data_IF_540035239171
#
_entry.id   IF_540035239171
#
_cell.length_a   1.000
_cell.length_b   1.000
_cell.length_c   1.000
_cell.angle_alpha   90.00
_cell.angle_beta   90.00
_cell.angle_gamma   90.00
#
_symmetry.space_group_name_H-M   'P 1'
#
loop_
_entity.id
_entity.type
_entity.pdbx_description
1 polymer ?
#
# COMPACT_ATOMS: atom_id res chain seq x y z
N UNK A 1 10.50 27.22 15.22
CA UNK A 1 9.15 26.40 15.13
C UNK A 1 9.52 25.86 14.57
N UNK A 2 8.99 24.48 14.63
CA UNK A 2 9.57 22.75 14.18
C UNK A 2 8.19 22.91 13.40
N UNK A 3 8.93 22.09 12.14
CA UNK A 3 7.74 22.19 10.81
C UNK A 3 6.77 21.20 11.23
N UNK A 4 5.56 21.30 11.41
CA UNK A 4 4.88 19.74 11.40
C UNK A 4 5.12 18.89 10.76
N UNK A 5 5.20 17.66 11.71
CA UNK A 5 5.83 16.11 11.05
C UNK A 5 4.81 15.85 10.02
N UNK A 6 5.36 15.43 9.07
CA UNK A 6 4.52 14.92 7.94
C UNK A 6 3.85 13.10 8.31
N UNK A 7 2.22 13.27 7.72
CA UNK A 7 1.58 12.12 8.05
C UNK A 7 1.91 11.22 7.18
N UNK A 8 2.22 10.05 7.72
CA UNK A 8 2.40 9.03 7.30
C UNK A 8 1.10 7.52 7.09
N UNK A 9 0.95 7.33 6.32
CA UNK A 9 -0.36 6.06 6.70
C UNK A 9 0.67 4.79 6.15
N UNK A 10 0.73 3.89 6.95
CA UNK A 10 1.31 2.37 6.35
C UNK A 10 -0.02 1.67 6.06
N UNK A 11 0.25 0.54 5.36
CA UNK A 11 -0.87 0.05 4.81
C UNK A 11 -0.32 -1.82 4.31
N UNK A 12 -0.01 -2.13 5.71
CA UNK A 12 0.28 -3.50 5.56
C UNK A 12 -0.25 -4.83 6.68
N UNK A 13 -0.12 -5.68 5.97
CA UNK A 13 -0.95 -7.17 6.89
C UNK A 13 -0.15 -7.62 7.81
N UNK A 14 1.18 -6.88 7.91
CA UNK A 14 2.43 -7.64 9.19
C UNK A 14 2.67 -6.34 9.81
N UNK A 15 3.96 -6.16 10.19
CA UNK A 15 4.76 -5.27 11.60
C UNK A 15 5.73 -4.66 10.71
N UNK A 16 6.05 -4.98 9.54
CA UNK A 16 7.83 -5.15 9.36
C UNK A 16 7.87 -3.36 8.76
N UNK A 17 7.02 -3.15 8.02
CA UNK A 17 6.95 -1.23 7.50
C UNK A 17 7.19 0.01 8.83
N UNK A 18 5.65 -0.69 9.82
CA UNK A 18 5.75 0.10 10.98
C UNK A 18 6.73 0.34 11.97
N UNK A 19 7.50 -1.00 12.02
CA UNK A 19 8.61 -1.30 13.00
C UNK A 19 9.78 -0.08 12.60
N UNK A 20 10.06 -0.84 10.93
CA UNK A 20 11.09 -0.06 10.35
C UNK A 20 10.96 1.18 10.09
N UNK A 21 9.91 2.04 10.37
CA UNK A 21 9.61 3.47 9.86
C UNK A 21 9.80 3.96 11.35
N UNK A 22 9.13 3.66 12.37
CA UNK A 22 9.22 4.02 13.62
C UNK A 22 10.66 3.76 14.24
N UNK A 23 11.68 3.16 13.90
CA UNK A 23 12.77 3.04 13.91
C UNK A 23 13.94 4.35 13.57
N UNK A 24 13.57 3.91 12.02
CA UNK A 24 14.45 5.11 11.34
C UNK A 24 14.16 6.73 10.97
N UNK A 25 12.78 6.96 10.95
CA UNK A 25 11.84 7.62 10.24
C UNK A 25 11.05 8.09 11.47
N UNK A 26 10.74 7.62 12.65
CA UNK A 26 9.55 8.24 13.42
C UNK A 26 9.96 9.37 13.67
N UNK A 27 10.70 10.56 13.99
CA UNK A 27 10.86 11.62 14.10
C UNK A 27 10.75 12.52 12.85
N UNK A 28 10.28 12.23 12.05
CA UNK A 28 10.19 12.75 10.39
C UNK A 28 8.21 12.52 10.21
N UNK A 29 7.79 11.85 10.68
CA UNK A 29 6.41 11.45 9.96
C UNK A 29 5.51 11.46 11.56
N UNK A 30 4.06 11.67 11.47
CA UNK A 30 3.41 11.48 12.29
C UNK A 30 2.99 10.18 11.68
N UNK A 31 2.89 8.98 12.24
CA UNK A 31 2.22 7.38 11.47
C UNK A 31 1.07 6.95 12.34
N UNK A 32 0.25 6.72 11.39
CA UNK A 32 -0.82 5.44 11.10
C UNK A 32 -0.62 4.45 10.67
N UNK A 33 -1.13 2.97 10.96
CA UNK A 33 -0.92 1.61 10.28
C UNK A 33 -2.40 1.44 10.44
N UNK A 34 -2.30 0.77 8.63
CA UNK A 34 -3.79 0.02 9.08
C UNK A 34 -3.15 -1.11 7.82
N UNK A 35 -4.26 -2.69 8.84
CA UNK A 35 -3.74 -3.79 8.73
C UNK A 35 -4.96 -4.34 8.02
N UNK A 36 -6.06 -3.58 7.47
CA UNK A 36 -6.95 -3.65 6.40
C UNK A 36 -7.36 -2.82 5.21
N UNK A 37 -7.72 -3.02 4.17
CA UNK A 37 -8.50 -2.23 3.46
C UNK A 37 -9.35 -0.85 3.84
N UNK A 38 -10.49 -1.53 4.53
CA UNK A 38 -11.41 -1.00 5.26
C UNK A 38 -11.05 0.02 6.41
N UNK A 39 -9.76 -0.35 6.70
CA UNK A 39 -8.93 0.44 8.17
C UNK A 39 -8.64 1.43 6.97
N UNK A 40 -7.35 1.25 6.42
CA UNK A 40 -6.98 1.94 5.31
C UNK A 40 -7.60 3.31 4.87
N UNK A 41 -8.98 2.79 4.40
CA UNK A 41 -9.99 3.64 3.98
C UNK A 41 -10.40 4.64 4.76
N UNK A 42 -10.73 4.07 6.09
CA UNK A 42 -11.79 4.67 7.49
C UNK A 42 -9.98 5.90 7.70
N UNK A 43 -8.91 5.21 7.98
CA UNK A 43 -7.63 6.27 8.14
C UNK A 43 -7.61 7.44 7.70
N UNK A 44 -7.49 6.78 6.13
CA UNK A 44 -7.32 8.00 4.88
C UNK A 44 -8.15 9.59 5.24
N UNK A 45 -9.22 9.04 5.33
CA UNK A 45 -10.32 10.08 5.61
C UNK A 45 -10.10 10.74 7.02
N UNK A 46 -9.57 10.07 8.16
CA UNK A 46 -9.74 10.67 9.54
C UNK A 46 -8.08 11.59 9.40
N UNK A 47 -7.20 10.85 8.79
CA UNK A 47 -6.08 11.49 9.22
C UNK A 47 -5.19 12.06 8.06
N UNK A 48 -5.96 12.17 6.72
CA UNK A 48 -5.30 12.75 5.72
C UNK A 48 -4.35 13.03 5.44
N UNK A 49 -3.44 11.71 4.89
CA UNK A 49 -2.05 11.33 5.43
C UNK A 49 -1.55 12.11 4.20
N UNK A 50 -0.52 12.66 3.85
CA UNK A 50 0.74 13.42 3.12
C UNK A 50 1.54 12.54 2.06
N UNK A 51 1.53 10.73 2.87
CA UNK A 51 1.86 10.11 1.92
C UNK A 51 1.46 8.50 2.39
N UNK A 52 1.78 7.96 1.02
CA UNK A 52 1.20 6.17 1.24
C UNK A 52 2.40 5.22 1.39
N UNK A 53 2.73 4.39 2.66
CA UNK A 53 3.43 3.28 2.36
C UNK A 53 2.65 1.94 2.49
N UNK A 54 2.61 1.35 1.15
CA UNK A 54 1.92 0.32 1.41
C UNK A 54 3.03 -0.94 1.04
N UNK A 55 2.78 -1.99 1.60
CA UNK A 55 3.11 -3.42 0.65
C UNK A 55 2.30 -3.81 0.06
N UNK A 56 2.63 -4.26 -1.07
CA UNK A 56 2.27 -5.26 -1.91
C UNK A 56 1.35 -6.76 -1.64
N UNK A 57 2.03 -7.31 -0.92
CA UNK A 57 1.26 -8.93 -0.94
C UNK A 57 0.58 -9.12 1.30
N UNK A 58 -0.15 -9.10 0.91
CA UNK A 58 -0.94 -9.62 2.05
C UNK A 58 -1.11 -11.41 2.11
N UNK A 59 0.08 -11.83 3.00
CA UNK A 59 -0.19 -13.44 3.20
C UNK A 59 -0.63 -13.74 4.53
N UNK A 60 -0.82 -12.63 5.60
CA UNK A 60 -1.00 -12.76 6.80
C UNK A 60 -2.28 -13.10 7.10
N UNK A 61 -3.16 -12.07 5.96
CA UNK A 61 -4.99 -11.77 5.45
C UNK A 61 -5.53 -12.80 5.24
N UNK A 62 -6.58 -13.40 6.41
CA UNK A 62 -7.87 -14.19 6.19
C UNK A 62 -8.27 -14.22 4.55
N UNK A 63 -8.47 -15.08 4.07
CA UNK A 63 -8.77 -14.66 2.39
C UNK A 63 -10.27 -14.05 2.40
N UNK A 64 -11.14 -14.21 3.15
CA UNK A 64 -11.98 -13.64 3.24
C UNK A 64 -12.16 -12.39 4.15
N UNK A 65 -11.06 -12.00 4.27
CA UNK A 65 -10.47 -10.39 4.39
C UNK A 65 -9.99 -9.54 3.40
N UNK A 66 -9.61 -10.21 2.49
CA UNK A 66 -8.54 -9.84 1.74
C UNK A 66 -10.02 -9.42 0.46
N UNK A 67 -9.04 -7.81 -0.20
CA UNK A 67 -9.94 -7.60 -1.05
C UNK A 67 -10.06 -7.67 -2.52
N UNK A 68 -11.81 -7.93 -3.07
CA UNK A 68 -11.56 -8.65 -4.41
C UNK A 68 -12.53 -9.89 -4.07
N UNK A 69 -13.18 -10.27 -5.35
CA UNK A 69 -14.26 -11.38 -5.73
C UNK A 69 -12.70 -12.96 -5.99
N UNK A 70 -12.71 -13.50 -5.40
CA UNK A 70 -11.73 -14.91 -5.78
C UNK A 70 -12.90 -15.50 -6.46
N UNK A 71 -13.98 -15.67 -6.64
CA UNK A 71 -14.88 -16.60 -7.44
C UNK A 71 -14.97 -15.63 -8.74
N UNK A 72 -15.13 -14.63 -9.08
CA UNK A 72 -15.11 -14.22 -10.18
C UNK A 72 -13.73 -14.04 -10.86
N UNK A 73 -12.65 -13.80 -10.11
CA UNK A 73 -11.61 -14.01 -10.62
C UNK A 73 -10.95 -15.30 -11.16
N UNK A 74 -10.99 -16.69 -10.42
CA UNK A 74 -11.23 -17.77 -10.62
C UNK A 74 -11.92 -17.89 -12.32
N UNK A 75 -13.27 -17.79 -12.46
CA UNK A 75 -13.81 -17.68 -13.50
C UNK A 75 -13.40 -17.67 -14.65
N UNK A 76 -12.89 -15.67 -14.37
CA UNK A 76 -12.92 -15.21 -15.57
C UNK A 76 -11.07 -15.34 -16.17
N UNK A 77 -10.02 -15.82 -15.12
CA UNK A 77 -8.74 -16.07 -15.43
C UNK A 77 -8.10 -17.34 -14.56
N UNK A 78 -8.99 -17.85 -14.49
CA UNK A 78 -7.94 -18.75 -13.78
C UNK A 78 -8.82 -20.21 -13.66
N UNK A 79 -9.77 -20.07 -14.82
CA UNK A 79 -10.54 -21.31 -15.44
C UNK A 79 -11.06 -22.43 -14.63
N UNK A 80 -11.57 -20.91 -13.46
CA UNK A 80 -12.51 -22.13 -12.29
C UNK A 80 -11.77 -22.01 -10.93
N UNK A 81 -10.02 -22.26 -11.32
CA UNK A 81 -9.51 -22.33 -9.88
C UNK A 81 -9.51 -21.08 -9.28
N UNK A 82 -9.93 -21.64 -7.65
CA UNK A 82 -9.99 -20.51 -6.89
C UNK A 82 -9.11 -20.47 -6.36
N UNK A 83 -8.18 -21.50 -5.82
CA UNK A 83 -7.09 -21.28 -4.51
C UNK A 83 -6.12 -20.49 -5.73
N UNK A 84 -5.80 -20.52 -7.14
CA UNK A 84 -5.13 -19.53 -8.03
C UNK A 84 -5.22 -18.42 -7.85
N UNK A 85 -7.12 -17.49 -8.28
CA UNK A 85 -7.43 -16.48 -7.56
C UNK A 85 -7.27 -15.98 -6.38
N UNK A 86 -7.33 -16.54 -5.31
CA UNK A 86 -6.84 -16.40 -4.34
C UNK A 86 -5.00 -15.52 -4.13
N UNK A 87 -4.74 -16.77 -4.54
CA UNK A 87 -3.41 -16.63 -4.47
C UNK A 87 -2.43 -15.31 -4.96
N UNK A 88 -3.18 -14.83 -6.18
CA UNK A 88 -3.52 -13.66 -7.15
C UNK A 88 -3.54 -12.04 -6.39
N UNK A 89 -5.28 -12.72 -5.93
CA UNK A 89 -5.63 -11.55 -4.66
C UNK A 89 -4.38 -10.97 -3.65
N UNK A 90 -3.86 -12.16 -3.34
CA UNK A 90 -2.66 -11.87 -1.87
C UNK A 90 -1.29 -11.09 -2.55
N UNK A 91 -1.23 -11.88 -3.67
CA UNK A 91 -0.02 -10.58 -4.47
C UNK A 91 -0.49 -9.54 -4.69
N UNK A 92 -1.42 -9.09 -4.91
CA UNK A 92 -1.81 -7.60 -5.47
C UNK A 92 -2.32 -7.00 -4.25
N UNK A 93 -3.00 -7.13 -3.15
CA UNK A 93 -3.57 -6.51 -2.43
C UNK A 93 -2.87 -4.66 -1.96
N UNK A 94 -1.96 -4.46 -2.19
CA UNK A 94 -1.63 -3.18 -2.37
C UNK A 94 -1.74 -2.41 -2.97
N UNK A 95 -1.79 -3.04 -4.27
CA UNK A 95 -2.67 -2.26 -5.50
C UNK A 95 -4.10 -1.89 -5.51
N UNK A 96 -5.09 -3.24 -4.90
CA UNK A 96 -5.99 -3.30 -4.92
C UNK A 96 -6.37 -2.09 -4.02
N UNK A 97 -5.95 -1.50 -2.53
CA UNK A 97 -5.97 -1.09 -1.38
C UNK A 97 -5.70 0.91 -1.96
N UNK A 98 -4.37 0.90 -2.56
CA UNK A 98 -4.23 1.67 -3.64
C UNK A 98 -5.75 2.36 -4.88
N UNK A 99 -6.23 1.28 -5.11
CA UNK A 99 -7.49 1.89 -5.91
C UNK A 99 -8.50 2.05 -5.26
N UNK A 100 -8.78 1.40 -4.19
CA UNK A 100 -9.62 1.82 -3.55
C UNK A 100 -9.56 3.40 -2.69
N UNK A 101 -8.18 3.41 -2.48
CA UNK A 101 -8.14 4.74 -1.35
C UNK A 101 -8.37 6.00 -2.49
N UNK A 102 -7.79 5.78 -3.64
CA UNK A 102 -7.83 6.50 -5.15
C UNK A 102 -9.21 6.82 -5.38
N UNK A 103 -9.86 6.24 -5.38
CA UNK A 103 -11.65 6.29 -5.68
C UNK A 103 -12.35 6.80 -4.43
N UNK A 104 -11.67 7.18 -3.17
CA UNK A 104 -12.13 8.02 -2.34
C UNK A 104 -11.58 9.51 -2.05
N UNK A 105 -10.42 9.84 -3.25
CA UNK A 105 -9.68 11.09 -3.30
C UNK A 105 -8.79 11.31 -2.43
N UNK A 106 -8.15 10.42 -2.08
CA UNK A 106 -7.20 9.91 -1.30
C UNK A 106 -5.97 10.37 -2.50
N UNK A 107 -5.61 11.61 -2.67
CA UNK A 107 -4.08 11.48 -3.86
C UNK A 107 -2.79 11.77 -3.25
N UNK A 108 -2.49 11.31 -2.09
CA UNK A 108 -1.52 11.66 -1.11
C UNK A 108 -0.44 10.49 -2.03
N UNK A 109 0.89 10.73 -2.55
CA UNK A 109 1.84 9.87 -2.92
C UNK A 109 2.10 9.01 -2.57
N UNK A 110 1.96 7.49 -3.23
CA UNK A 110 1.85 5.82 -2.73
C UNK A 110 3.73 5.93 -3.45
N UNK A 111 4.07 5.08 -2.00
CA UNK A 111 5.68 4.48 -2.25
C UNK A 111 5.25 2.86 -1.85
N UNK A 112 5.48 1.93 -2.73
CA UNK A 112 5.93 0.32 -2.63
C UNK A 112 7.34 0.01 -2.33
N UNK A 113 7.42 -0.98 -1.00
CA UNK A 113 9.21 -1.08 -1.52
C UNK A 113 9.03 -2.66 -2.10
N UNK A 114 8.84 -2.59 -3.44
CA UNK A 114 9.15 -3.76 -4.16
C UNK A 114 9.76 -3.18 -5.55
N UNK A 115 10.57 -4.17 -6.15
CA UNK A 115 11.33 -4.88 -7.10
C UNK A 115 10.12 -4.76 -8.51
N UNK A 116 9.24 -3.69 -9.12
CA UNK A 116 8.05 -4.15 -10.53
C UNK A 116 9.11 -3.88 -11.56
N UNK A 117 8.70 -4.36 -12.19
CA UNK A 117 9.19 -4.77 -13.45
C UNK A 117 8.71 -3.30 -13.72
N UNK A 118 9.39 -2.65 -14.89
CA UNK A 118 9.64 -0.74 -15.20
C UNK A 118 8.04 -0.38 -16.22
N UNK A 119 7.75 -1.67 -16.61
CA UNK A 119 6.03 -1.42 -17.75
C UNK A 119 5.31 -1.89 -16.20
N UNK A 120 5.59 -1.93 -15.23
CA UNK A 120 3.80 -2.10 -14.25
C UNK A 120 3.82 -1.17 -14.00
N UNK A 121 5.24 -0.67 -13.12
CA UNK A 121 5.16 0.89 -12.86
C UNK A 121 4.82 1.70 -13.48
N UNK A 122 5.20 1.88 -14.60
CA UNK A 122 4.89 2.99 -15.50
C UNK A 122 2.67 2.96 -15.52
N UNK A 123 2.46 1.54 -15.43
CA UNK A 123 0.59 1.48 -15.63
C UNK A 123 0.12 2.02 -14.08
N UNK A 124 1.28 1.85 -13.11
CA UNK A 124 0.38 1.85 -12.09
C UNK A 124 0.81 3.28 -11.77
N UNK A 125 1.10 4.27 -12.48
CA UNK A 125 1.38 5.42 -12.44
C UNK A 125 0.57 6.25 -13.46
N UNK A 126 0.22 5.75 -14.31
CA UNK A 126 -0.64 6.33 -15.17
C UNK A 126 -2.38 5.71 -14.66
N UNK A 127 -2.64 5.11 -14.25
CA UNK A 127 -3.84 4.47 -13.01
C UNK A 127 -3.84 5.50 -12.35
N UNK A 128 -2.64 5.49 -11.38
CA UNK A 128 -3.24 5.83 -9.90
C UNK A 128 -2.10 7.32 -9.79
N UNK A 129 -1.59 8.19 -10.46
CA UNK A 129 -0.62 9.50 -10.39
C UNK A 129 0.46 8.92 -9.85
N UNK A 130 0.66 9.71 -8.63
CA UNK A 130 2.12 9.96 -7.93
C UNK A 130 2.43 8.26 -7.05
N UNK A 131 2.76 6.99 -7.77
CA UNK A 131 3.04 5.97 -7.67
C UNK A 131 4.99 6.16 -7.82
N UNK A 132 5.24 5.82 -6.43
CA UNK A 132 6.98 5.11 -6.86
C UNK A 132 7.06 3.76 -6.24
N UNK A 133 8.05 3.21 -6.18
CA UNK A 133 8.49 2.08 -5.76
C UNK A 133 10.22 2.02 -5.43
N UNK A 134 10.52 1.36 -4.11
CA UNK A 134 12.19 1.14 -4.05
C UNK A 134 12.27 -0.43 -3.75
N UNK A 135 13.43 -0.86 -3.94
CA UNK A 135 13.49 -2.47 -4.39
C UNK A 135 13.77 -3.29 -2.76
N UNK A 136 13.89 -2.20 -1.86
CA UNK A 136 14.03 -2.74 -0.58
C UNK A 136 13.99 -1.91 0.56
N UNK A 137 13.98 -2.22 1.90
CA UNK A 137 13.95 -0.41 2.68
C UNK A 137 15.70 0.48 2.77
N UNK A 138 15.18 1.23 2.14
CA UNK A 138 16.24 1.94 2.66
C UNK A 138 15.88 3.75 2.75
N UNK A 139 15.84 3.70 4.70
CA UNK A 139 16.05 5.23 5.19
C UNK A 139 15.68 6.48 4.58
N UNK A 140 16.69 6.39 3.99
CA UNK A 140 17.12 7.73 2.72
C UNK A 140 16.75 7.75 1.51
N UNK A 141 16.38 6.81 1.03
CA UNK A 141 15.89 6.49 -0.09
C UNK A 141 13.70 6.87 0.22
N UNK A 142 13.17 6.05 1.05
CA UNK A 142 11.80 6.22 1.37
C UNK A 142 11.46 8.08 1.73
N UNK A 143 12.73 8.55 2.93
CA UNK A 143 12.16 9.83 3.00
C UNK A 143 12.32 10.69 1.79
N UNK A 144 13.27 10.38 1.08
CA UNK A 144 13.00 11.47 -0.20
C UNK A 144 11.76 11.22 -1.25
N UNK A 145 11.10 9.83 -0.99
CA UNK A 145 10.05 9.52 -2.00
C UNK A 145 8.98 10.23 -0.76
N UNK A 146 9.15 10.07 0.12
CA UNK A 146 7.46 10.66 0.70
C UNK A 146 8.00 12.03 0.90
N UNK A 147 9.16 12.58 0.81
CA UNK A 147 9.23 14.03 1.18
C UNK A 147 9.22 14.58 2.49
N UNK A 148 10.38 13.77 3.12
CA UNK A 148 10.67 14.02 5.19
C UNK A 148 11.95 14.15 4.79
#
# INVERSE_FOLDING_TARGET
MSAARRRLLIVEDGHEYEEFVRLFLGERFEVRVAHAAAEATRLAREFQPDALLLDLRFERTPADALEGDADDLAQRRFGGDRARALRHLQDQQGTIVLAQLRAQQCHAPALFVHDFPARRLANLQQLYGAVHAIPAFDAKAMAQVLGA
#
